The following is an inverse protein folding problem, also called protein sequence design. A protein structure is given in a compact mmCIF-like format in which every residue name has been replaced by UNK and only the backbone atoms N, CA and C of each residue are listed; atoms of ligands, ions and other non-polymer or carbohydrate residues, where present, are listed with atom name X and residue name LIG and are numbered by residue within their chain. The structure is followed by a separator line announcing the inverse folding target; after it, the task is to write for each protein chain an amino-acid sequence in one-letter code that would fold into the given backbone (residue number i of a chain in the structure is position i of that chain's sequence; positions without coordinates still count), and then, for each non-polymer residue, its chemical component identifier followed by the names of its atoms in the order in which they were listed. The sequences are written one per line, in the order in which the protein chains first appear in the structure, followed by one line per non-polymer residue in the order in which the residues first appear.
data_IF_761770882789
#
_entry.id   IF_761770882789
#
_cell.length_a   1.000
_cell.length_b   1.000
_cell.length_c   1.000
_cell.angle_alpha   90.00
_cell.angle_beta   90.00
_cell.angle_gamma   90.00
#
_symmetry.space_group_name_H-M   'P 1'
#
loop_
_entity.id
_entity.type
_entity.pdbx_description
1 polymer ?
#
# COMPACT_ATOMS: atom_id res chain seq x y z
N UNK A 1 -1.43 -8.78 -11.88
CA UNK A 1 -3.03 -8.51 -11.65
C UNK A 1 -3.22 -8.48 -10.06
N UNK A 2 -2.43 -9.54 -9.01
CA UNK A 2 -3.13 -9.22 -8.03
C UNK A 2 -2.69 -8.41 -7.00
N UNK A 3 -0.70 -7.96 -7.51
CA UNK A 3 -0.10 -6.98 -6.51
C UNK A 3 -0.90 -4.89 -7.39
N UNK A 4 -1.70 -5.18 -8.40
CA UNK A 4 -2.33 -3.88 -8.49
C UNK A 4 -3.46 -3.63 -8.16
N UNK A 5 -3.96 -4.57 -7.35
CA UNK A 5 -5.71 -5.16 -6.77
C UNK A 5 -5.16 -4.41 -5.17
N UNK A 6 -3.47 -4.49 -4.78
CA UNK A 6 -3.43 -4.23 -3.36
C UNK A 6 -2.98 -2.61 -3.49
N UNK A 7 -2.26 -2.42 -4.16
CA UNK A 7 -1.86 -0.77 -4.47
C UNK A 7 -3.20 0.09 -3.93
N UNK A 8 -5.03 -0.32 -4.89
CA UNK A 8 -5.48 0.73 -4.32
C UNK A 8 -6.96 0.12 -3.51
N UNK A 9 -6.12 -1.23 -3.15
CA UNK A 9 -7.25 -1.65 -1.74
C UNK A 9 -8.65 -2.28 -2.58
N UNK A 10 -8.77 -2.08 -3.74
CA UNK A 10 -10.06 -2.31 -4.58
C UNK A 10 -10.60 -3.69 -4.87
N UNK A 11 -11.67 -3.60 -4.01
CA UNK A 11 -12.02 -4.88 -3.90
C UNK A 11 -11.66 -5.93 -2.64
N UNK A 12 -11.00 -5.74 -1.88
CA UNK A 12 -9.90 -6.32 -0.53
C UNK A 12 -11.62 -5.51 0.48
N UNK A 13 -12.24 -4.62 0.48
CA UNK A 13 -12.86 -4.42 1.84
C UNK A 13 -12.75 -3.41 2.86
N UNK A 14 -11.44 -3.05 2.77
CA UNK A 14 -10.78 -2.52 3.69
C UNK A 14 -11.16 -0.92 3.64
N UNK A 15 -11.19 -0.46 2.76
CA UNK A 15 -11.24 1.29 2.48
C UNK A 15 -13.03 1.44 2.73
N UNK A 16 -14.04 0.60 2.51
CA UNK A 16 -15.28 0.68 2.71
C UNK A 16 -15.46 1.63 4.71
N UNK A 17 -14.89 0.98 5.19
CA UNK A 17 -14.46 1.28 6.69
C UNK A 17 -14.52 3.05 7.01
N UNK A 18 -13.03 3.53 6.03
CA UNK A 18 -12.95 4.74 6.22
C UNK A 18 -14.17 5.77 5.35
N UNK A 19 -14.10 4.69 4.26
CA UNK A 19 -15.43 5.68 3.55
C UNK A 19 -16.90 5.96 4.27
N UNK A 20 -16.97 5.01 5.01
CA UNK A 20 -18.63 4.54 5.71
C UNK A 20 -18.77 5.90 7.04
N UNK A 21 -17.25 6.72 7.70
CA UNK A 21 -17.54 7.61 8.07
C UNK A 21 -17.18 9.27 7.79
N UNK A 22 -17.24 9.33 6.52
CA UNK A 22 -17.61 10.18 5.39
C UNK A 22 -18.52 11.24 5.82
N UNK A 23 -18.70 12.23 6.01
CA UNK A 23 -19.55 13.14 6.62
C UNK A 23 -20.35 13.99 5.12
N UNK A 24 -20.95 13.04 4.63
CA UNK A 24 -21.43 13.12 2.96
C UNK A 24 -23.25 13.43 3.09
N UNK A 25 -23.76 14.36 1.87
CA UNK A 25 -25.29 13.98 2.55
C UNK A 25 -25.90 12.88 1.46
N UNK A 26 -24.85 12.16 0.41
CA UNK A 26 -25.32 10.48 -0.01
C UNK A 26 -24.20 9.82 -0.25
N UNK A 27 -23.95 8.84 0.02
CA UNK A 27 -23.32 7.51 -0.36
C UNK A 27 -22.62 7.80 -1.46
N UNK A 28 -23.18 7.86 -2.26
CA UNK A 28 -22.79 8.14 -3.99
C UNK A 28 -21.78 9.24 -4.44
N UNK A 29 -21.79 10.71 -3.42
CA UNK A 29 -19.99 11.50 -3.42
C UNK A 29 -19.39 10.61 -2.83
N UNK A 30 -19.51 9.98 -1.92
CA UNK A 30 -18.20 9.30 -1.62
C UNK A 30 -17.76 8.14 -2.42
N UNK A 31 -18.32 7.52 -3.10
CA UNK A 31 -18.55 6.43 -4.00
C UNK A 31 -17.63 7.08 -4.95
N UNK A 32 -18.20 8.77 -5.37
CA UNK A 32 -17.20 9.55 -6.20
C UNK A 32 -15.93 9.45 -6.44
N UNK A 33 -15.67 10.01 -4.64
CA UNK A 33 -14.38 10.68 -4.57
C UNK A 33 -13.48 9.26 -4.09
N UNK A 34 -14.19 7.90 -3.99
CA UNK A 34 -13.45 6.65 -4.15
C UNK A 34 -12.50 6.42 -5.29
N UNK A 35 -13.36 6.46 -6.47
CA UNK A 35 -13.14 6.20 -7.88
C UNK A 35 -12.03 7.26 -8.19
N UNK A 36 -12.41 8.33 -7.94
CA UNK A 36 -11.21 9.63 -8.42
C UNK A 36 -9.89 8.99 -7.75
N UNK A 37 -9.82 8.50 -6.45
CA UNK A 37 -8.90 8.32 -5.87
C UNK A 37 -7.89 7.02 -6.74
N UNK A 38 -8.61 6.01 -6.95
CA UNK A 38 -8.18 5.00 -7.57
C UNK A 38 -7.67 5.25 -8.56
N UNK A 39 -8.51 6.32 -9.29
CA UNK A 39 -8.15 6.55 -11.15
C UNK A 39 -6.27 7.40 -10.54
N UNK A 40 -6.62 8.38 -9.88
CA UNK A 40 -4.95 8.94 -9.54
C UNK A 40 -3.86 8.04 -9.06
N UNK A 41 -4.17 7.18 -8.53
CA UNK A 41 -3.37 6.09 -7.96
C UNK A 41 -3.05 5.41 -9.25
N UNK A 42 -3.91 4.86 -9.48
CA UNK A 42 -3.73 3.39 -11.07
C UNK A 42 -2.97 4.58 -12.34
N UNK A 43 -3.45 5.27 -12.66
CA UNK A 43 -3.19 6.23 -14.05
C UNK A 43 -2.43 7.01 -13.91
N UNK A 44 -2.11 7.62 -12.52
CA UNK A 44 -0.88 8.98 -12.55
C UNK A 44 -0.12 8.36 -11.54
N UNK A 45 -0.07 8.08 -10.78
CA UNK A 45 1.20 7.60 -9.74
C UNK A 45 1.59 6.03 -9.96
N UNK A 46 1.33 5.15 -10.60
CA UNK A 46 1.79 4.11 -11.32
C UNK A 46 2.34 4.29 -12.67
N UNK A 47 1.89 5.20 -13.12
CA UNK A 47 2.16 5.53 -14.50
C UNK A 47 3.54 6.80 -14.57
N UNK A 48 3.13 7.29 -13.92
CA UNK A 48 4.66 8.19 -13.54
C UNK A 48 5.71 7.06 -12.86
N UNK A 49 5.70 6.61 -12.23
CA UNK A 49 6.48 5.35 -11.22
C UNK A 49 7.47 5.27 -12.61
N UNK A 50 6.67 4.16 -13.63
CA UNK A 50 6.87 3.07 -14.46
C UNK A 50 7.60 4.10 -15.12
N UNK A 51 7.20 5.36 -15.83
CA UNK A 51 7.85 5.90 -16.71
C UNK A 51 9.67 6.27 -16.48
N UNK A 52 9.28 7.02 -14.89
CA UNK A 52 10.94 6.90 -14.21
C UNK A 52 11.47 5.78 -14.45
N UNK A 53 11.02 4.70 -14.31
CA UNK A 53 11.96 3.50 -13.95
C UNK A 53 12.24 2.70 -15.36
N UNK A 54 11.41 2.97 -16.85
CA UNK A 54 11.90 2.89 -17.86
C UNK A 54 12.84 3.71 -18.65
N UNK A 55 12.22 4.75 -18.16
CA UNK A 55 13.06 6.02 -18.66
C UNK A 55 15.03 6.11 -18.31
N UNK A 56 15.18 5.44 -17.16
CA UNK A 56 16.06 5.46 -16.54
C UNK A 56 16.76 4.36 -16.48
N UNK A 57 16.17 3.08 -16.28
CA UNK A 57 16.73 1.64 -15.79
C UNK A 57 16.88 0.82 -17.61
N UNK A 58 16.03 1.34 -18.43
CA UNK A 58 15.41 0.68 -19.72
C UNK A 58 16.29 1.22 -21.10
N UNK A 59 15.75 2.63 -20.56
CA UNK A 59 16.13 3.53 -22.04
C UNK A 59 17.83 3.73 -22.01
N UNK A 60 18.88 3.38 -23.62
CA UNK A 60 19.46 3.65 -23.83
C UNK A 60 20.22 2.71 -22.95
N UNK A 61 21.81 2.96 -22.49
CA UNK A 61 22.29 2.08 -21.87
C UNK A 61 21.78 2.12 -20.21
N UNK A 62 21.15 1.58 -19.93
CA UNK A 62 20.37 1.80 -18.74
C UNK A 62 20.78 0.27 -18.25
N UNK A 63 21.00 0.42 -17.01
CA UNK A 63 21.34 -0.80 -16.08
C UNK A 63 20.69 -2.80 -16.78
N UNK A 64 19.09 -2.74 -17.20
CA UNK A 64 18.47 -3.30 -17.64
C UNK A 64 18.62 -4.20 -18.72
N UNK A 65 18.80 -2.60 -19.41
CA UNK A 65 18.69 -2.33 -20.96
C UNK A 65 20.17 -3.55 -21.55
N UNK A 66 21.10 -3.47 -20.76
CA UNK A 66 22.55 -4.20 -20.79
C UNK A 66 22.50 -5.69 -20.56
N UNK A 67 21.38 -5.99 -19.97
CA UNK A 67 21.50 -7.42 -19.24
C UNK A 67 21.85 -7.21 -17.86
N UNK A 68 22.80 -6.35 -17.24
CA UNK A 68 23.48 -6.15 -15.91
C UNK A 68 22.24 -6.11 -14.96
N UNK A 69 21.62 -7.65 -14.49
CA UNK A 69 20.10 -7.03 -13.77
C UNK A 69 21.04 -7.50 -12.26
N UNK A 70 22.12 -7.58 -12.53
CA UNK A 70 22.97 -7.89 -11.01
C UNK A 70 22.87 -6.63 -9.56
N UNK A 71 22.02 -7.40 -8.82
CA UNK A 71 22.01 -6.04 -7.80
C UNK A 71 20.55 -5.27 -7.96
N UNK A 72 19.74 -5.69 -8.81
CA UNK A 72 18.95 -4.80 -9.30
C UNK A 72 17.58 -5.85 -8.48
N UNK A 73 16.83 -5.53 -7.80
CA UNK A 73 15.53 -5.86 -7.08
C UNK A 73 14.43 -5.26 -7.23
N UNK A 74 13.13 -5.87 -7.07
CA UNK A 74 11.75 -4.89 -6.73
C UNK A 74 11.56 -4.24 -5.98
N UNK A 75 12.20 -4.05 -5.00
CA UNK A 75 12.41 -3.56 -3.87
C UNK A 75 13.38 -2.30 -3.97
N UNK A 76 14.57 -2.09 -4.43
CA UNK A 76 15.15 -1.42 -4.64
C UNK A 76 15.09 -0.55 -6.20
N UNK A 77 14.13 -1.02 -7.11
CA UNK A 77 14.64 -0.14 -8.54
C UNK A 77 14.08 1.09 -8.39
N UNK A 78 12.82 1.62 -7.87
CA UNK A 78 12.96 2.54 -7.65
C UNK A 78 14.18 3.57 -7.45
N UNK A 79 15.18 3.24 -6.06
CA UNK A 79 15.83 3.79 -5.43
C UNK A 79 17.32 3.78 -6.69
N UNK A 80 17.34 2.74 -7.42
CA UNK A 80 18.29 3.03 -8.17
C UNK A 80 18.34 3.96 -9.77
N UNK A 81 16.74 4.01 -9.98
CA UNK A 81 16.47 4.81 -10.96
C UNK A 81 16.29 6.09 -10.43
N UNK A 82 16.03 6.78 -9.30
CA UNK A 82 16.06 8.17 -8.91
C UNK A 82 17.67 8.78 -8.65
N UNK A 83 18.64 7.34 -8.39
CA UNK A 83 19.90 7.52 -8.24
C UNK A 83 20.50 8.00 -9.33
N UNK A 84 20.29 7.44 -10.63
CA UNK A 84 20.91 7.74 -11.39
C UNK A 84 20.62 9.08 -12.05
N UNK A 85 19.82 9.83 -11.53
CA UNK A 85 19.57 11.49 -12.01
C UNK A 85 19.86 12.19 -11.13
N UNK A 86 19.50 11.84 -9.60
CA UNK A 86 19.90 12.55 -8.64
C UNK A 86 21.56 12.48 -8.24
N UNK A 87 22.18 11.47 -8.77
CA UNK A 87 23.52 11.07 -7.66
C UNK A 87 23.48 9.92 -6.73
N UNK A 88 23.71 8.88 -6.16
CA UNK A 88 23.35 7.83 -5.23
C UNK A 88 23.21 8.73 -3.98
N UNK A 89 23.91 9.63 -3.48
CA UNK A 89 23.22 10.00 -1.57
C UNK A 89 21.83 10.50 -2.53
N UNK A 90 22.22 11.50 -2.91
CA UNK A 90 20.27 12.19 -3.05
C UNK A 90 18.92 11.50 -3.47
N UNK A 91 19.09 11.23 -4.43
CA UNK A 91 18.49 10.48 -5.03
C UNK A 91 17.98 8.82 -3.96
N UNK A 92 19.24 8.39 -3.30
CA UNK A 92 18.66 7.37 -1.83
C UNK A 92 18.01 7.85 -0.76
N UNK A 93 18.38 9.06 -0.40
CA UNK A 93 17.67 9.71 0.51
C UNK A 93 16.52 10.35 -0.14
N UNK A 94 16.35 10.92 -1.12
CA UNK A 94 14.87 11.27 -1.26
C UNK A 94 13.83 10.11 -1.66
N UNK A 95 14.26 8.61 -2.42
CA UNK A 95 13.67 7.60 -2.05
C UNK A 95 13.28 7.03 -0.05
N UNK A 96 14.48 7.15 0.23
CA UNK A 96 13.99 6.98 1.97
C UNK A 96 13.09 7.30 2.57
N UNK A 97 12.86 8.88 2.33
CA UNK A 97 12.11 10.07 2.92
C UNK A 97 10.50 9.63 2.35
N UNK A 98 10.47 9.59 0.89
CA UNK A 98 9.31 9.04 0.54
C UNK A 98 8.65 7.47 1.16
N UNK A 99 9.67 6.88 1.45
CA UNK A 99 9.19 5.59 1.75
C UNK A 99 8.80 5.65 2.98
N UNK A 100 10.10 6.70 4.08
CA UNK A 100 8.93 6.74 5.37
C UNK A 100 7.72 7.61 5.74
N UNK A 101 7.39 8.31 4.69
CA UNK A 101 6.39 8.81 4.65
C UNK A 101 5.02 7.75 4.05
N UNK A 102 5.30 7.20 2.91
CA UNK A 102 4.36 6.07 2.58
C UNK A 102 4.20 4.95 3.76
N UNK A 103 5.18 4.42 4.37
CA UNK A 103 5.38 3.51 5.20
C UNK A 103 4.25 4.06 6.82
N UNK A 104 4.95 5.27 7.16
CA UNK A 104 3.95 6.20 8.62
C UNK A 104 2.57 6.02 7.76
N UNK A 105 2.18 6.52 6.71
CA UNK A 105 0.29 6.96 6.46
C UNK A 105 0.14 5.47 6.17
N UNK A 106 0.69 4.54 6.13
CA UNK A 106 -0.17 3.19 5.37
C UNK A 106 -0.55 2.27 7.32
N UNK A 107 0.34 2.58 7.77
CA UNK A 107 0.48 2.14 9.20
C UNK A 107 -0.52 3.00 9.73
N UNK A 108 -0.81 4.45 9.79
CA UNK A 108 -2.33 5.11 10.16
C UNK A 108 -3.64 4.62 9.82
N UNK A 109 -3.12 4.18 8.28
CA UNK A 109 -4.62 4.35 7.68
C UNK A 109 -4.94 2.40 8.23
N UNK A 110 -4.08 1.76 8.22
CA UNK A 110 -4.30 0.56 8.77
C UNK A 110 -4.84 0.34 10.23
N UNK A 111 -4.04 0.88 10.97
CA UNK A 111 -4.27 0.88 12.15
C UNK A 111 -6.26 1.58 12.55
N UNK A 112 -6.34 2.25 11.77
CA UNK A 112 -7.34 3.24 11.85
C UNK A 112 -8.45 2.12 11.38
N UNK A 113 -8.28 1.45 10.20
CA UNK A 113 -9.07 0.27 9.66
C UNK A 113 -9.94 -0.59 10.95
N UNK A 114 -8.77 -1.01 11.66
CA UNK A 114 -8.73 -2.35 12.75
C UNK A 114 -9.47 -1.62 13.81
N UNK A 115 -8.72 -0.26 14.19
CA UNK A 115 -9.52 0.30 15.62
C UNK A 115 -10.85 0.18 15.10
N UNK A 116 -11.32 0.84 14.08
CA UNK A 116 -12.99 0.57 13.79
C UNK A 116 -13.52 -0.53 13.97
N UNK A 117 -13.22 -1.88 13.29
CA UNK A 117 -13.63 -2.92 13.52
C UNK A 117 -13.53 -3.48 14.84
N UNK A 118 -12.38 -3.11 16.00
CA UNK A 118 -12.08 -3.89 17.06
C UNK A 118 -13.10 -3.20 18.02
N UNK A 119 -13.79 -1.53 17.84
CA UNK A 119 -14.56 -0.79 18.04
C UNK A 119 -16.13 -1.54 17.88
N UNK A 120 -16.44 -1.28 16.48
CA UNK A 120 -17.87 -2.34 16.50
C UNK A 120 -17.47 -4.00 16.91
N UNK A 121 -17.20 -4.37 16.46
CA UNK A 121 -17.11 -5.84 17.38
C UNK A 121 -17.02 -6.00 18.92
N UNK A 122 -16.14 -5.55 19.36
CA UNK A 122 -15.95 -5.48 21.25
C UNK A 122 -16.09 -4.26 22.20
N UNK A 123 -16.17 -3.26 21.41
CA UNK A 123 -16.73 -2.00 22.09
C UNK A 123 -15.26 -1.07 22.09
N UNK A 124 -15.68 0.19 22.80
CA UNK A 124 -14.25 0.90 22.77
C UNK A 124 -13.23 0.27 24.00
N UNK A 125 -13.59 -0.15 25.26
CA UNK A 125 -13.02 -0.99 25.95
C UNK A 125 -12.15 -1.69 25.68
N UNK A 126 -11.59 -2.12 23.97
CA UNK A 126 -10.93 -3.37 23.45
C UNK A 126 -9.93 -2.66 22.54
N UNK A 127 -10.54 -1.41 22.52
CA UNK A 127 -8.99 -0.55 21.47
C UNK A 127 -8.51 -0.47 22.23
N UNK A 128 -7.99 -0.27 23.42
CA UNK A 128 -6.54 0.03 23.64
C UNK A 128 -5.74 -1.23 23.98
N UNK A 129 -6.30 -2.75 23.86
CA UNK A 129 -5.51 -3.61 23.92
C UNK A 129 -5.32 -3.84 22.38
N UNK A 130 -6.17 -3.73 21.53
CA UNK A 130 -6.11 -4.02 19.97
C UNK A 130 -4.62 -2.85 19.89
N UNK A 131 -4.81 -1.70 20.17
CA UNK A 131 -3.48 -0.70 19.62
C UNK A 131 -2.09 -1.51 20.14
N UNK A 132 -2.38 -2.11 21.78
CA UNK A 132 -0.93 -2.46 21.96
C UNK A 132 -0.42 -3.80 21.16
N UNK A 133 -1.35 -4.46 21.23
CA UNK A 133 -1.31 -5.58 20.07
C UNK A 133 -0.44 -5.13 19.05
N UNK A 134 -1.27 -4.04 18.36
CA UNK A 134 -1.07 -3.95 16.46
C UNK A 134 1.19 -3.08 17.06
N UNK A 135 1.04 -2.23 17.66
CA UNK A 135 2.23 -1.85 17.71
C UNK A 135 3.42 -3.27 18.09
N UNK A 136 3.14 -4.03 18.77
CA UNK A 136 3.46 -5.06 19.03
C UNK A 136 4.20 -5.92 18.02
N UNK A 137 3.10 -6.26 17.04
CA UNK A 137 2.86 -6.50 15.81
C UNK A 137 3.54 -6.10 14.68
N UNK A 138 3.40 -4.84 14.53
CA UNK A 138 4.03 -3.82 13.55
C UNK A 138 5.69 -4.21 13.96
N UNK A 139 6.22 -4.39 15.21
CA UNK A 139 7.32 -4.30 15.61
C UNK A 139 8.45 -5.64 15.18
N UNK A 140 7.55 -6.62 15.70
CA UNK A 140 8.17 -7.71 15.10
C UNK A 140 7.78 -7.77 13.73
N UNK A 141 7.01 -7.27 13.36
CA UNK A 141 6.91 -7.53 11.30
C UNK A 141 8.34 -6.89 11.09
N UNK A 142 9.09 -5.74 11.87
CA UNK A 142 10.01 -4.93 11.22
C UNK A 142 11.27 -5.83 11.35
N UNK A 143 11.32 -6.98 11.93
CA UNK A 143 12.26 -8.69 12.38
C UNK A 143 11.55 -9.55 11.40
N UNK A 144 10.89 -9.82 10.64
CA UNK A 144 10.96 -10.72 9.42
C UNK A 144 11.55 -10.35 8.44
N UNK A 145 11.65 -11.65 7.62
CA UNK A 145 12.44 -11.29 6.20
C UNK A 145 11.40 -11.23 4.83
N UNK A 146 11.62 -9.86 4.23
CA UNK A 146 10.66 -9.61 3.40
C UNK A 146 9.83 -10.67 2.63
N UNK A 147 10.35 -11.28 2.60
CA UNK A 147 9.85 -12.39 1.73
C UNK A 147 8.35 -13.12 2.71
N UNK A 148 8.93 -13.45 4.00
CA UNK A 148 7.46 -13.80 4.43
C UNK A 148 6.40 -12.61 5.20
N UNK A 149 7.07 -11.20 5.06
CA UNK A 149 6.14 -10.64 5.20
C UNK A 149 5.12 -10.12 3.87
N UNK A 150 5.77 -10.42 2.90
CA UNK A 150 4.87 -10.26 1.36
C UNK A 150 4.09 -11.65 1.53
N UNK A 151 4.39 -12.52 1.82
CA UNK A 151 3.69 -13.58 1.67
C UNK A 151 2.22 -13.78 3.15
N UNK A 152 2.83 -13.20 4.07
CA UNK A 152 1.32 -12.59 5.27
C UNK A 152 0.53 -11.99 4.79
N UNK A 153 1.11 -11.06 4.25
CA UNK A 153 0.39 -9.89 3.20
C UNK A 153 -0.98 -10.31 2.14
N UNK A 154 -0.39 -10.58 1.52
CA UNK A 154 -0.60 -12.26 0.23
C UNK A 154 -1.92 -12.74 0.81
N UNK A 155 -1.62 -13.29 1.81
CA UNK A 155 -2.85 -14.12 2.62
C UNK A 155 -3.83 -13.65 3.33
N UNK A 156 -3.60 -12.70 4.22
CA UNK A 156 -4.66 -12.06 5.33
C UNK A 156 -5.30 -11.07 4.23
N UNK A 157 -4.69 -9.89 3.07
CA UNK A 157 -5.17 -10.04 1.73
C UNK A 157 -6.37 -10.76 0.92
N UNK A 158 -6.22 -12.10 0.43
CA UNK A 158 -7.21 -12.57 0.29
C UNK A 158 -8.10 -13.19 1.10
N UNK A 159 -7.91 -13.27 2.48
CA UNK A 159 -8.50 -13.41 3.37
C UNK A 159 -9.37 -12.70 3.40
N UNK A 160 -9.16 -11.23 3.56
CA UNK A 160 -10.18 -10.21 3.67
C UNK A 160 -11.02 -10.35 2.09
N UNK A 161 -10.62 -10.40 0.92
CA UNK A 161 -11.65 -10.55 -0.16
C UNK A 161 -12.82 -11.45 0.16
N UNK A 162 -12.49 -12.68 0.86
CA UNK A 162 -14.02 -13.27 1.46
C UNK A 162 -15.16 -12.78 2.04
N UNK A 163 -15.39 -12.16 3.23
CA UNK A 163 -16.46 -11.87 3.28
C UNK A 163 -16.67 -10.38 2.58
N UNK A 164 -16.15 -9.76 2.21
CA UNK A 164 -16.25 -8.79 1.41
C UNK A 164 -17.42 -9.17 0.08
N UNK A 165 -16.37 -10.44 -0.11
CA UNK A 165 -17.21 -11.06 -1.95
C UNK A 165 -19.12 -11.42 -1.19
N UNK A 166 -18.89 -11.66 -0.41
CA UNK A 166 -20.26 -12.38 0.33
C UNK A 166 -21.23 -11.18 0.56
N UNK A 167 -20.64 -9.94 1.40
CA UNK A 167 -21.29 -8.73 1.29
C UNK A 167 -21.77 -8.26 0.20
N UNK A 168 -21.29 -8.01 -0.40
CA UNK A 168 -21.40 -7.43 -2.06
C UNK A 168 -22.86 -8.18 -2.78
N UNK A 169 -22.40 -10.01 -2.77
CA UNK A 169 -23.41 -10.68 -3.23
C UNK A 169 -24.47 -10.94 -2.97
N UNK A 170 -24.52 -10.88 -1.03
CA UNK A 170 -25.67 -11.15 -0.53
C UNK A 170 -26.99 -9.76 -0.50
N UNK A 171 -27.85 -10.46 -0.90
CA UNK A 171 -29.36 -9.32 -1.16
C UNK A 171 -29.40 -8.46 -0.23
#
# INVERSE_FOLDING_TARGET
TERGLFSNEAGMGSTPHAHAMAKVSCPHEQGVVAMIGVFIDTFVVLTMTALVVISTLYAGNGILASGAAEGVSKTNMAQIAFSSIMGNTAGSLFVAICLMFFAFSTILGWNFFGRINVEYLFGKKAVPVYSIIAVALIFLGSCVSNDLAWELSDMFNQLMVIPNFLAIVAP
#
